data_IF_085379857232
#
_entry.id   IF_085379857232
#
_cell.length_a   1.000
_cell.length_b   1.000
_cell.length_c   1.000
_cell.angle_alpha   90.00
_cell.angle_beta   90.00
_cell.angle_gamma   90.00
#
_symmetry.space_group_name_H-M   'P 1'
#
loop_
_entity.id
_entity.type
_entity.pdbx_description
1 polymer ?
#
# COMPACT_ATOMS: atom_id res chain seq x y z
N UNK A 1 3.82 32.29 11.77
CA UNK A 1 3.40 31.53 12.71
C UNK A 1 4.21 30.33 12.77
N UNK A 2 4.65 30.30 13.95
CA UNK A 2 5.80 28.91 14.45
C UNK A 2 4.78 27.73 13.99
N UNK A 3 5.53 26.53 12.92
CA UNK A 3 5.05 25.67 13.05
C UNK A 3 4.98 24.59 14.07
N UNK A 4 5.92 24.66 14.72
CA UNK A 4 6.14 23.57 15.65
C UNK A 4 5.07 24.59 17.15
N UNK A 5 5.07 25.67 16.58
CA UNK A 5 3.65 25.92 18.23
C UNK A 5 2.31 25.56 17.49
N UNK A 6 1.87 25.49 15.95
CA UNK A 6 0.74 24.81 16.18
C UNK A 6 0.51 23.90 16.22
N UNK A 7 1.46 22.67 15.80
CA UNK A 7 1.86 21.13 16.68
C UNK A 7 1.15 21.08 17.75
N UNK A 8 1.80 21.99 18.45
CA UNK A 8 1.73 21.44 20.01
C UNK A 8 0.18 22.27 20.64
N UNK A 9 0.10 22.97 19.74
CA UNK A 9 -1.57 23.31 20.42
C UNK A 9 -2.43 22.44 19.70
N UNK A 10 -2.41 21.78 18.25
CA UNK A 10 -3.09 21.07 17.78
C UNK A 10 -3.06 19.54 18.62
N UNK A 11 -1.89 19.00 19.22
CA UNK A 11 -1.90 18.00 19.61
C UNK A 11 -2.40 18.44 21.26
N UNK A 12 -2.25 19.28 22.07
CA UNK A 12 -3.00 19.50 22.69
C UNK A 12 -4.79 19.86 22.77
N UNK A 13 -5.36 20.43 21.41
CA UNK A 13 -6.74 20.28 21.35
C UNK A 13 -7.17 19.26 21.03
N UNK A 14 -6.24 18.13 20.29
CA UNK A 14 -6.63 16.72 20.12
C UNK A 14 -6.22 15.70 20.97
N UNK A 15 -5.72 16.04 22.03
CA UNK A 15 -5.51 14.71 23.43
C UNK A 15 -7.11 14.84 24.48
N UNK A 16 -7.90 13.78 23.95
CA UNK A 16 -8.85 14.17 24.12
C UNK A 16 -8.58 12.51 25.38
N UNK A 17 -9.35 13.50 26.83
CA UNK A 17 -9.87 12.16 27.82
C UNK A 17 -10.94 12.09 28.12
N UNK A 18 -11.33 10.79 27.75
CA UNK A 18 -12.66 10.29 28.25
C UNK A 18 -13.36 9.34 27.23
N UNK A 19 -14.81 9.27 27.20
CA UNK A 19 -15.48 8.26 26.15
C UNK A 19 -16.21 9.36 25.11
N UNK A 20 -15.69 8.95 23.65
CA UNK A 20 -16.44 9.46 23.00
C UNK A 20 -17.61 8.45 22.01
N UNK A 21 -18.63 9.34 21.42
CA UNK A 21 -19.54 8.46 20.84
C UNK A 21 -18.94 8.11 19.25
N UNK A 22 -19.22 7.36 18.66
CA UNK A 22 -18.80 6.69 17.25
C UNK A 22 -18.61 7.95 16.34
N UNK A 23 -19.59 9.00 16.53
CA UNK A 23 -19.87 10.48 15.44
C UNK A 23 -18.81 11.43 15.78
N UNK A 24 -18.53 11.29 17.51
CA UNK A 24 -17.68 12.53 17.54
C UNK A 24 -15.76 11.87 17.35
N UNK A 25 -15.72 10.34 17.71
CA UNK A 25 -14.76 9.89 17.01
C UNK A 25 -14.13 10.33 15.32
N UNK A 26 -15.23 10.40 14.28
CA UNK A 26 -14.85 10.34 13.42
C UNK A 26 -14.90 11.69 12.87
N UNK A 27 -15.47 12.59 13.52
CA UNK A 27 -15.37 13.87 13.29
C UNK A 27 -14.40 14.86 14.23
N UNK A 28 -13.73 14.32 14.93
CA UNK A 28 -12.88 14.55 15.61
C UNK A 28 -11.11 14.50 14.43
N UNK A 29 -11.29 12.89 13.94
CA UNK A 29 -10.13 12.25 13.21
C UNK A 29 -10.10 13.33 12.29
N UNK A 30 -11.39 14.03 10.90
CA UNK A 30 -11.66 14.41 10.40
C UNK A 30 -10.86 15.64 10.66
N UNK A 31 -11.91 16.68 11.77
CA UNK A 31 -11.12 17.92 12.11
C UNK A 31 -9.59 17.63 12.11
N UNK A 32 -9.02 17.32 13.01
CA UNK A 32 -7.61 16.61 13.55
C UNK A 32 -6.63 16.67 12.19
N UNK A 33 -7.23 15.79 11.04
CA UNK A 33 -6.26 15.86 9.69
C UNK A 33 -6.45 16.82 8.97
N UNK A 34 -7.12 17.44 8.75
CA UNK A 34 -8.03 18.90 8.33
C UNK A 34 -6.78 19.81 8.41
N UNK A 35 -6.94 20.33 9.33
CA UNK A 35 -5.96 20.92 10.56
C UNK A 35 -4.45 20.38 10.17
N UNK A 36 -4.19 19.36 10.41
CA UNK A 36 -2.65 19.01 10.12
C UNK A 36 -2.39 19.22 8.26
N UNK A 37 -2.97 18.49 7.79
CA UNK A 37 -3.13 19.08 5.95
C UNK A 37 -3.05 20.75 5.89
N UNK A 38 -3.84 21.32 6.56
CA UNK A 38 -3.50 22.88 6.36
C UNK A 38 -2.51 23.33 6.42
N UNK A 39 -1.19 22.66 7.57
CA UNK A 39 -0.35 23.51 8.30
C UNK A 39 0.70 22.62 7.82
N UNK A 40 0.70 21.24 6.60
CA UNK A 40 1.33 19.92 6.61
C UNK A 40 2.65 19.36 7.92
N UNK A 41 1.69 19.00 8.49
CA UNK A 41 1.96 18.10 9.54
C UNK A 41 1.27 16.88 9.28
N UNK A 42 1.26 15.19 10.50
CA UNK A 42 0.24 14.40 10.41
C UNK A 42 -0.51 14.87 11.60
N UNK A 43 -1.77 14.43 11.53
CA UNK A 43 -2.61 14.74 12.70
C UNK A 43 -2.51 13.66 14.15
N UNK A 44 -2.44 14.49 14.74
CA UNK A 44 -2.48 13.70 16.36
C UNK A 44 -3.44 12.86 16.88
N UNK A 45 -4.93 12.85 16.33
CA UNK A 45 -5.74 12.14 16.83
C UNK A 45 -6.00 10.63 16.30
N UNK A 46 -5.35 10.85 15.14
CA UNK A 46 -5.39 9.05 15.07
C UNK A 46 -4.66 8.26 15.38
N UNK A 47 -3.55 8.47 15.57
CA UNK A 47 -2.30 7.68 16.30
C UNK A 47 -2.85 7.27 17.88
N UNK A 48 -3.63 8.16 18.29
CA UNK A 48 -4.51 7.98 19.79
C UNK A 48 -5.89 7.01 19.75
N UNK A 49 -6.25 7.70 18.77
CA UNK A 49 -7.47 7.05 18.65
C UNK A 49 -8.18 5.91 17.62
N UNK A 50 -6.96 5.23 16.73
CA UNK A 50 -7.04 4.36 15.62
C UNK A 50 -7.51 2.99 15.59
N UNK A 51 -7.78 2.72 16.97
CA UNK A 51 -9.06 1.14 17.00
C UNK A 51 -10.08 1.75 17.50
N UNK A 52 -10.86 2.37 17.89
CA UNK A 52 -11.76 2.91 18.33
C UNK A 52 -11.97 3.07 16.58
N UNK A 53 -11.90 4.25 16.04
CA UNK A 53 -11.87 5.01 14.43
C UNK A 53 -12.08 3.12 13.58
N UNK A 54 -11.05 2.35 13.86
CA UNK A 54 -11.53 1.06 13.34
C UNK A 54 -12.84 0.37 13.38
N UNK A 55 -13.07 -0.07 14.82
CA UNK A 55 -14.31 -0.19 15.55
C UNK A 55 -15.49 0.46 15.06
N UNK A 56 -15.42 1.59 14.81
CA UNK A 56 -16.74 2.60 14.35
C UNK A 56 -16.82 2.05 13.04
N UNK A 57 -15.66 1.98 11.88
CA UNK A 57 -15.79 2.11 10.52
C UNK A 57 -16.03 0.57 9.93
N UNK A 58 -15.79 -0.50 10.99
CA UNK A 58 -16.35 -1.89 10.69
C UNK A 58 -17.53 -2.04 11.55
N UNK A 59 -18.35 -1.31 11.68
CA UNK A 59 -19.57 -1.02 12.59
C UNK A 59 -20.51 -0.63 11.04
N UNK A 60 -21.81 -0.72 10.98
CA UNK A 60 -22.82 0.27 10.35
C UNK A 60 -22.86 1.17 10.60
N UNK A 61 -22.50 2.04 10.13
CA UNK A 61 -22.31 3.45 9.98
C UNK A 61 -23.77 4.30 9.79
N UNK A 62 -24.58 3.75 10.35
CA UNK A 62 -25.91 4.02 10.61
C UNK A 62 -26.55 5.40 10.95
N UNK A 63 -26.85 6.03 9.93
CA UNK A 63 -26.95 7.91 10.69
C UNK A 63 -26.10 8.44 10.28
N UNK A 64 -24.96 8.36 9.98
CA UNK A 64 -23.35 9.18 9.41
C UNK A 64 -23.52 9.64 8.01
N UNK A 65 -23.55 11.04 8.25
CA UNK A 65 -23.60 11.47 6.84
C UNK A 65 -22.59 11.35 5.82
N UNK A 66 -22.74 11.09 4.74
CA UNK A 66 -22.24 10.87 3.17
C UNK A 66 -20.53 11.68 3.24
N UNK A 67 -20.79 12.80 2.99
CA UNK A 67 -19.79 13.46 3.30
C UNK A 67 -18.77 13.17 4.27
N UNK A 68 -18.93 13.08 5.57
CA UNK A 68 -18.38 12.69 6.83
C UNK A 68 -17.61 11.47 6.71
N UNK A 69 -18.59 10.19 5.80
CA UNK A 69 -17.39 9.09 5.44
C UNK A 69 -16.78 9.14 4.46
N UNK A 70 -16.89 9.80 3.04
CA UNK A 70 -16.26 10.26 2.23
C UNK A 70 -14.81 10.64 3.04
N UNK A 71 -14.85 11.90 3.51
CA UNK A 71 -13.47 12.89 4.12
C UNK A 71 -13.24 11.55 5.26
N UNK A 72 -13.95 10.51 6.00
CA UNK A 72 -12.94 10.04 6.62
C UNK A 72 -11.66 9.14 5.60
N UNK A 73 -12.71 8.33 4.90
CA UNK A 73 -11.82 7.50 3.76
C UNK A 73 -10.43 8.01 3.00
N UNK A 74 -11.12 9.74 3.34
CA UNK A 74 -9.77 10.46 2.09
C UNK A 74 -8.95 10.34 3.18
N UNK A 75 -9.01 10.87 4.35
CA UNK A 75 -8.52 11.11 5.27
C UNK A 75 -7.41 9.71 5.56
N UNK A 76 -7.88 8.32 5.64
CA UNK A 76 -7.09 7.32 6.01
C UNK A 76 -6.47 6.66 4.44
N UNK A 77 -6.85 7.04 3.23
CA UNK A 77 -5.96 7.26 2.33
C UNK A 77 -5.05 7.78 2.15
N UNK A 78 -5.10 8.69 2.60
CA UNK A 78 -3.96 9.85 2.44
C UNK A 78 -2.86 8.98 3.08
N UNK A 79 -3.23 8.79 4.58
CA UNK A 79 -2.30 8.42 5.76
C UNK A 79 -1.63 7.13 5.54
N UNK A 80 -2.25 6.39 4.02
CA UNK A 80 -2.11 4.48 4.19
C UNK A 80 -2.08 3.70 5.11
N UNK A 81 -3.50 3.94 5.65
CA UNK A 81 -4.32 3.34 6.75
C UNK A 81 -5.64 2.84 6.12
N UNK A 82 -5.47 2.22 5.22
CA UNK A 82 -6.85 0.97 4.52
C UNK A 82 -7.09 0.59 5.76
N UNK A 83 -8.59 -0.29 5.76
CA UNK A 83 -9.04 -0.81 6.47
C UNK A 83 -10.19 -2.06 5.99
N UNK A 84 -10.60 -2.68 6.52
CA UNK A 84 -11.53 -3.54 6.08
C UNK A 84 -13.00 -3.19 6.06
N UNK A 85 -13.64 -2.72 4.64
CA UNK A 85 -14.79 -1.86 4.86
C UNK A 85 -15.93 -2.91 4.56
N UNK A 86 -16.84 -2.77 4.92
CA UNK A 86 -18.06 -3.40 4.52
C UNK A 86 -18.66 -2.88 3.10
N UNK A 87 -19.38 -3.72 2.48
CA UNK A 87 -19.63 -3.45 1.43
C UNK A 87 -20.40 -2.22 0.84
N UNK A 88 -21.57 -2.26 1.52
CA UNK A 88 -22.41 -1.02 1.87
C UNK A 88 -21.54 -0.04 2.00
N UNK A 89 -20.52 0.34 2.38
CA UNK A 89 -19.69 1.57 2.94
C UNK A 89 -18.92 1.94 1.63
N UNK A 90 -18.40 0.70 0.83
CA UNK A 90 -17.44 0.46 -0.49
C UNK A 90 -17.79 1.73 -0.97
N UNK A 91 -18.48 2.08 -1.88
CA UNK A 91 -18.70 3.37 -2.45
C UNK A 91 -18.25 4.40 -1.72
N UNK A 92 -18.42 4.80 -0.27
CA UNK A 92 -17.71 5.94 0.11
C UNK A 92 -16.23 5.69 0.21
N UNK A 93 -15.46 4.50 0.33
CA UNK A 93 -14.73 4.60 -0.02
C UNK A 93 -13.49 4.72 -1.13
N UNK A 94 -14.46 4.57 -2.21
CA UNK A 94 -14.04 4.58 -3.48
C UNK A 94 -13.83 6.14 -3.66
N UNK A 95 -14.86 7.05 -2.91
CA UNK A 95 -14.91 8.39 -3.48
C UNK A 95 -14.06 9.42 -2.37
N UNK A 96 -13.69 8.62 -1.63
CA UNK A 96 -12.41 8.89 -0.61
C UNK A 96 -10.79 8.66 -1.14
N UNK A 97 -10.91 7.94 -1.60
CA UNK A 97 -9.71 7.26 -2.72
C UNK A 97 -9.57 8.24 -3.67
N UNK A 98 -10.53 8.52 -4.38
CA UNK A 98 -10.54 9.34 -5.84
C UNK A 98 -9.93 10.49 -5.24
N UNK A 99 -10.71 11.21 -3.98
CA UNK A 99 -10.10 12.84 -3.62
C UNK A 99 -8.80 12.57 -3.29
N UNK A 100 -8.51 11.66 -2.39
CA UNK A 100 -6.75 11.16 -2.25
C UNK A 100 -5.84 11.77 -3.21
N UNK A 101 -5.90 10.89 -4.68
CA UNK A 101 -4.86 10.95 -5.56
C UNK A 101 -4.64 11.65 -5.88
N UNK A 102 -4.77 13.22 -6.17
CA UNK A 102 -3.93 14.19 -5.74
C UNK A 102 -3.09 14.49 -4.79
N UNK A 103 -2.75 14.22 -3.81
CA UNK A 103 -1.81 14.26 -2.81
C UNK A 103 -1.01 12.73 -2.77
N UNK A 104 -1.40 12.04 -3.64
CA UNK A 104 0.21 11.25 -3.58
C UNK A 104 1.47 11.52 -3.77
N UNK A 105 2.25 11.05 -2.90
CA UNK A 105 3.85 11.37 -3.10
C UNK A 105 4.01 12.82 -3.07
N UNK A 106 3.21 13.44 -2.28
CA UNK A 106 3.78 14.63 -1.99
C UNK A 106 4.34 14.79 -0.40
N UNK A 107 5.00 13.42 -0.10
CA UNK A 107 5.80 13.23 1.19
C UNK A 107 4.82 13.41 2.29
N UNK A 108 5.77 12.78 3.52
CA UNK A 108 5.00 12.55 4.66
C UNK A 108 4.21 13.02 5.45
N UNK A 109 4.15 14.33 5.79
CA UNK A 109 3.37 15.42 6.03
C UNK A 109 1.85 15.45 5.67
N UNK A 110 1.69 15.20 4.05
CA UNK A 110 0.53 15.64 2.74
C UNK A 110 0.11 14.18 2.80
N UNK A 111 1.13 13.19 2.50
CA UNK A 111 0.49 11.91 2.22
C UNK A 111 1.41 10.91 2.36
N UNK A 112 1.57 9.84 3.02
CA UNK A 112 2.14 8.68 3.58
C UNK A 112 1.66 7.55 2.56
N UNK A 113 0.73 7.91 1.67
CA UNK A 113 0.13 6.59 0.85
C UNK A 113 1.13 6.85 -0.77
N UNK A 114 1.98 5.29 -0.78
CA UNK A 114 2.37 5.52 -2.16
C UNK A 114 1.77 4.76 -3.22
N UNK A 115 1.96 5.15 -4.60
CA UNK A 115 1.25 4.35 -5.80
C UNK A 115 1.20 3.11 -5.77
N UNK A 116 2.32 2.48 -5.22
CA UNK A 116 1.92 1.00 -5.38
C UNK A 116 0.87 0.22 -4.39
N UNK A 117 0.77 0.77 -2.93
CA UNK A 117 -0.44 0.35 -2.50
C UNK A 117 -1.73 1.04 -2.87
N UNK A 118 -1.63 2.14 -3.63
CA UNK A 118 -3.16 2.22 -4.14
C UNK A 118 -3.25 1.62 -5.61
N UNK A 119 -1.95 1.40 -6.38
CA UNK A 119 -2.21 0.50 -7.46
C UNK A 119 -2.29 -0.96 -7.41
N UNK A 120 -2.09 -1.43 -6.47
CA UNK A 120 -2.57 -3.00 -5.39
C UNK A 120 -3.53 -3.02 -5.08
N UNK A 121 -4.57 -1.68 -4.33
CA UNK A 121 -5.83 -1.80 -4.09
C UNK A 121 -7.06 -1.65 -4.98
N UNK A 122 -7.00 -0.86 -6.10
CA UNK A 122 -7.59 -0.16 -6.90
C UNK A 122 -7.09 -0.03 -8.17
N UNK A 123 -6.29 -0.60 -8.73
CA UNK A 123 -5.47 -0.53 -10.02
C UNK A 123 -5.27 0.96 -10.95
N UNK A 124 -5.33 1.79 -9.76
CA UNK A 124 -5.09 3.06 -9.97
C UNK A 124 -3.70 3.50 -9.47
N UNK A 125 -3.30 4.61 -10.23
CA UNK A 125 -2.21 5.22 -10.03
C UNK A 125 -1.41 6.88 -9.82
N UNK A 126 -2.81 7.73 -10.13
CA UNK A 126 -2.98 9.29 -10.32
C UNK A 126 -4.44 9.50 -10.78
N UNK A 127 -4.85 10.78 -10.22
CA UNK A 127 -5.83 11.60 -10.70
C UNK A 127 -6.65 11.03 -12.28
N UNK A 128 -5.62 10.97 -12.56
CA UNK A 128 -5.58 11.11 -14.47
C UNK A 128 -6.17 9.77 -14.57
N UNK A 129 -6.67 9.12 -13.72
CA UNK A 129 -7.10 7.59 -14.13
C UNK A 129 -8.04 7.38 -13.22
N UNK A 130 -8.68 8.19 -12.26
CA UNK A 130 -9.32 8.03 -11.33
C UNK A 130 -11.00 7.17 -11.71
N UNK A 131 -10.89 7.42 -13.27
CA UNK A 131 -12.20 6.65 -13.35
C UNK A 131 -12.00 5.14 -13.34
N UNK A 132 -11.09 4.58 -13.29
CA UNK A 132 -11.01 3.09 -13.52
C UNK A 132 -10.92 2.51 -11.84
N UNK A 133 -11.11 3.98 -10.53
CA UNK A 133 -11.73 3.29 -9.78
C UNK A 133 -12.65 2.26 -9.29
N UNK A 134 -13.69 3.00 -10.12
CA UNK A 134 -14.83 2.31 -10.25
C UNK A 134 -14.84 0.54 -11.21
N UNK A 135 -13.91 0.70 -11.65
CA UNK A 135 -13.27 -0.74 -12.41
C UNK A 135 -13.46 -2.17 -11.33
N UNK A 136 -13.15 -1.71 -10.17
CA UNK A 136 -12.69 -2.18 -8.92
C UNK A 136 -14.23 -2.77 -8.37
N UNK A 137 -14.72 -4.08 -8.48
CA UNK A 137 -15.39 -4.81 -7.44
C UNK A 137 -14.87 -4.70 -5.53
N UNK A 138 -16.00 -4.90 -4.71
CA UNK A 138 -15.98 -4.78 -3.89
C UNK A 138 -15.09 -6.39 -3.04
N UNK A 139 -15.47 -7.48 -3.73
CA UNK A 139 -14.92 -8.67 -3.85
C UNK A 139 -13.92 -8.65 -4.05
N UNK A 140 -13.12 -7.87 -5.25
CA UNK A 140 -11.85 -7.52 -5.65
C UNK A 140 -11.06 -6.76 -5.23
N UNK A 141 -11.43 -5.65 -4.85
CA UNK A 141 -10.90 -4.83 -3.28
C UNK A 141 -10.53 -6.06 -2.11
N UNK A 142 -11.34 -6.44 -1.85
CA UNK A 142 -11.34 -7.40 -0.53
C UNK A 142 -10.07 -8.28 -0.58
N UNK A 143 -10.02 -8.81 -1.87
CA UNK A 143 -9.00 -10.23 -1.63
C UNK A 143 -7.66 -9.25 -2.22
N UNK A 144 -7.31 -8.20 -3.04
CA UNK A 144 -6.74 -7.56 -2.78
C UNK A 144 -6.74 -6.71 -1.46
N UNK A 145 -7.09 -6.30 -0.70
CA UNK A 145 -6.78 -5.84 1.06
C UNK A 145 -6.08 -6.49 1.87
N UNK A 146 -7.05 -8.00 1.94
CA UNK A 146 -6.46 -8.98 2.72
C UNK A 146 -5.28 -9.65 2.06
N UNK A 147 -4.35 -9.83 0.88
CA UNK A 147 -3.12 -9.45 0.41
C UNK A 147 -2.46 -8.25 0.94
N UNK A 148 -2.84 -7.41 0.40
CA UNK A 148 -2.12 -5.67 1.17
C UNK A 148 -1.51 -5.71 2.89
N UNK A 149 -3.13 -6.43 3.64
CA UNK A 149 -2.68 -6.61 5.09
C UNK A 149 -1.99 -7.38 5.49
N UNK A 150 -1.58 -8.58 4.66
CA UNK A 150 -0.76 -10.00 5.29
C UNK A 150 0.40 -9.70 5.16
N UNK A 151 0.98 -8.79 3.55
CA UNK A 151 2.43 -8.70 2.98
C UNK A 151 2.75 -7.22 3.76
N UNK A 152 2.41 -6.56 4.49
CA UNK A 152 2.37 -5.18 5.59
C UNK A 152 2.17 -6.21 6.65
N UNK A 153 1.92 -7.21 7.13
CA UNK A 153 1.96 -7.63 8.72
C UNK A 153 3.57 -8.09 9.11
N UNK A 154 4.45 -7.94 7.55
CA UNK A 154 5.44 -8.66 8.24
C UNK A 154 6.60 -7.54 8.25
N UNK A 155 7.85 -8.02 9.59
CA UNK A 155 8.51 -7.39 10.10
C UNK A 155 9.98 -7.14 8.80
N UNK A 156 9.62 -8.22 8.04
CA UNK A 156 11.04 -8.56 7.40
C UNK A 156 10.99 -8.96 5.91
N UNK A 157 11.69 -8.74 4.98
CA UNK A 157 11.53 -9.46 3.56
C UNK A 157 11.62 -10.80 3.50
N UNK A 158 12.84 -11.56 4.35
CA UNK A 158 12.93 -12.89 4.73
C UNK A 158 11.73 -13.92 4.68
N UNK A 159 11.03 -12.63 6.20
CA UNK A 159 9.55 -13.58 6.78
C UNK A 159 8.67 -13.54 5.46
N UNK A 160 8.57 -12.63 5.35
CA UNK A 160 7.49 -12.54 3.84
C UNK A 160 7.70 -14.02 2.95
N UNK A 161 9.04 -13.82 2.77
CA UNK A 161 9.44 -14.97 1.51
C UNK A 161 8.46 -16.28 2.10
N UNK A 162 9.21 -16.49 3.43
CA UNK A 162 8.92 -18.21 3.77
C UNK A 162 7.44 -18.18 4.12
N UNK A 163 7.13 -17.04 4.75
CA UNK A 163 5.60 -16.95 5.38
C UNK A 163 4.18 -16.25 4.38
N UNK A 164 4.42 -16.17 3.69
CA UNK A 164 2.99 -15.07 3.14
C UNK A 164 2.04 -16.39 2.19
N UNK A 165 2.60 -17.66 2.06
CA UNK A 165 1.65 -18.74 1.20
C UNK A 165 0.93 -18.44 0.40
N UNK A 166 1.72 -17.80 -1.19
CA UNK A 166 1.13 -17.25 -2.27
C UNK A 166 -0.06 -17.95 -2.98
N UNK A 167 0.13 -19.40 -2.15
CA UNK A 167 -0.92 -20.65 -3.37
C UNK A 167 -2.67 -19.96 -2.60
N UNK A 168 -2.46 -19.19 -1.95
CA UNK A 168 -4.03 -18.43 -1.73
C UNK A 168 -4.30 -17.48 -2.03
N UNK A 169 -3.88 -16.63 -2.53
CA UNK A 169 -3.78 -15.54 -3.82
C UNK A 169 -3.69 -15.51 -5.28
N UNK A 170 -3.04 -16.59 -5.52
CA UNK A 170 -2.55 -16.98 -7.17
C UNK A 170 -4.06 -16.74 -7.69
N UNK A 171 -5.23 -17.77 -6.86
CA UNK A 171 -6.73 -17.73 -7.83
C UNK A 171 -6.89 -16.55 -8.01
N UNK A 172 -6.72 -15.22 -7.67
CA UNK A 172 -7.00 -14.51 -8.04
C UNK A 172 -6.75 -13.43 -9.63
N UNK A 173 -7.50 -14.02 -9.97
CA UNK A 173 -6.73 -13.50 -11.75
C UNK A 173 -6.50 -11.43 -11.49
N UNK A 174 -6.91 -10.86 -11.05
CA UNK A 174 -6.90 -9.61 -10.76
C UNK A 174 -5.95 -9.24 -10.34
N UNK A 175 -5.81 -9.81 -8.92
CA UNK A 175 -4.74 -9.55 -7.87
C UNK A 175 -3.46 -9.88 -9.08
N UNK A 176 -3.11 -11.42 -9.88
CA UNK A 176 -2.15 -11.54 -10.12
C UNK A 176 -1.79 -10.48 -11.77
N UNK A 177 -2.56 -9.98 -11.84
CA UNK A 177 -2.89 -8.74 -13.02
C UNK A 177 -2.41 -7.32 -12.72
N UNK A 178 -2.62 -7.44 -11.42
CA UNK A 178 -1.96 -6.37 -10.84
C UNK A 178 -0.70 -6.20 -10.57
N UNK A 179 -0.31 -7.58 -10.19
CA UNK A 179 1.08 -7.77 -9.72
C UNK A 179 2.13 -7.66 -10.85
N UNK A 180 1.89 -8.35 -11.97
CA UNK A 180 2.28 -8.36 -13.13
C UNK A 180 2.61 -7.12 -13.81
N UNK A 181 1.84 -5.64 -13.42
CA UNK A 181 1.62 -4.49 -13.72
C UNK A 181 2.71 -3.51 -12.22
N UNK A 182 2.87 -4.15 -11.33
CA UNK A 182 3.40 -3.13 -10.37
C UNK A 182 5.35 -3.37 -10.59
N UNK A 183 5.58 -4.35 -11.85
CA UNK A 183 6.82 -4.30 -11.99
C UNK A 183 7.46 -2.88 -11.84
N UNK A 184 6.54 -1.71 -12.77
CA UNK A 184 6.63 0.09 -12.79
C UNK A 184 7.28 0.51 -11.44
N UNK A 185 6.84 -0.33 -10.46
CA UNK A 185 7.29 0.00 -8.58
C UNK A 185 8.23 -0.01 -8.48
N UNK A 186 8.77 -0.97 -8.74
CA UNK A 186 10.14 -2.10 -8.32
C UNK A 186 11.13 -1.31 -7.84
N UNK A 187 11.42 -0.25 -8.70
CA UNK A 187 12.58 1.11 -8.60
C UNK A 187 12.33 1.33 -7.10
N UNK A 188 11.06 1.46 -6.09
CA UNK A 188 10.57 2.37 -4.93
C UNK A 188 10.48 1.04 -3.92
N UNK A 189 11.25 -0.18 -3.90
CA UNK A 189 10.96 -1.41 -3.40
C UNK A 189 10.50 -0.94 -1.94
N UNK A 190 9.33 -2.08 -1.94
CA UNK A 190 8.38 -2.14 -0.68
C UNK A 190 7.90 -3.21 -0.14
N UNK A 191 7.28 -3.63 0.48
CA UNK A 191 6.40 -4.58 0.94
C UNK A 191 5.19 -5.33 -0.37
N UNK A 192 4.62 -4.05 -0.53
CA UNK A 192 3.73 -4.23 -1.88
C UNK A 192 4.34 -5.06 -2.89
N UNK A 193 5.58 -4.34 -3.41
CA UNK A 193 6.44 -4.64 -4.09
C UNK A 193 7.10 -6.24 -4.19
N UNK A 194 7.38 -5.95 -2.71
CA UNK A 194 8.17 -7.71 -2.76
C UNK A 194 6.97 -8.78 -2.68
N UNK A 195 5.66 -8.17 -2.26
CA UNK A 195 4.15 -9.26 -1.86
C UNK A 195 4.00 -9.89 -3.53
N UNK A 196 3.87 -8.51 -4.17
CA UNK A 196 3.98 -8.47 -5.96
C UNK A 196 4.78 -9.58 -6.55
N UNK A 197 6.60 -9.33 -6.42
CA UNK A 197 7.16 -10.26 -6.52
C UNK A 197 7.36 -11.89 -5.99
N UNK A 198 7.38 -12.13 -5.17
CA UNK A 198 6.27 -13.45 -4.34
C UNK A 198 5.36 -14.07 -5.61
N UNK A 199 4.45 -13.20 -5.86
CA UNK A 199 3.50 -13.99 -6.33
C UNK A 199 3.76 -14.28 -7.66
N UNK A 200 4.59 -13.35 -8.52
CA UNK A 200 5.06 -13.50 -10.13
C UNK A 200 6.29 -15.01 -9.93
N UNK A 201 6.88 -14.68 -8.77
CA UNK A 201 8.04 -16.19 -8.43
C UNK A 201 7.02 -17.34 -8.50
N UNK A 202 5.88 -17.19 -7.28
CA UNK A 202 5.52 -18.77 -7.03
C UNK A 202 4.38 -18.98 -8.12
N UNK A 203 3.94 -17.86 -9.02
CA UNK A 203 2.96 -18.31 -10.23
C UNK A 203 4.05 -19.16 -11.13
N UNK A 204 3.14 -20.10 -12.05
CA UNK A 204 3.91 -21.03 -12.84
C UNK A 204 3.82 -20.53 -14.24
N UNK A 205 2.56 -19.46 -14.98
CA UNK A 205 2.72 -18.73 -16.29
C UNK A 205 3.78 -18.59 -16.53
N UNK A 206 4.21 -18.63 -18.10
CA UNK A 206 5.05 -18.19 -18.76
C UNK A 206 4.89 -16.66 -18.59
N UNK A 207 3.44 -16.22 -18.62
CA UNK A 207 3.01 -14.34 -18.26
C UNK A 207 4.09 -13.74 -17.36
N UNK A 208 3.64 -14.32 -16.44
CA UNK A 208 4.84 -13.63 -14.88
C UNK A 208 5.92 -13.58 -15.23
N UNK A 209 6.43 -14.51 -15.68
CA UNK A 209 8.49 -14.29 -16.06
C UNK A 209 8.48 -13.86 -17.11
N UNK A 210 7.86 -13.80 -18.09
CA UNK A 210 8.31 -12.79 -18.90
C UNK A 210 7.60 -10.96 -18.71
N UNK A 211 6.72 -10.81 -17.54
CA UNK A 211 7.34 -10.05 -16.98
C UNK A 211 8.62 -9.38 -16.35
N UNK A 212 8.68 -10.43 -15.67
CA UNK A 212 10.08 -10.59 -14.70
C UNK A 212 11.33 -9.94 -15.47
N UNK A 213 11.43 -10.97 -17.02
CA UNK A 213 12.71 -10.75 -17.65
C UNK A 213 12.18 -9.58 -18.63
N UNK A 214 11.43 -8.98 -18.62
CA UNK A 214 11.44 -7.72 -19.60
C UNK A 214 11.94 -6.45 -18.22
N UNK A 215 11.68 -6.80 -17.12
CA UNK A 215 12.15 -6.20 -16.13
C UNK A 215 13.42 -5.56 -15.77
N UNK A 216 14.33 -6.73 -16.34
CA UNK A 216 15.70 -6.94 -16.27
C UNK A 216 16.56 -5.92 -16.78
N UNK A 217 15.78 -5.62 -18.16
CA UNK A 217 16.16 -4.92 -19.52
C UNK A 217 16.49 -3.14 -19.57
N UNK A 218 15.49 -2.76 -17.59
CA UNK A 218 15.88 -1.54 -17.41
C UNK A 218 16.87 -1.61 -17.21
N UNK A 219 17.74 -0.28 -16.73
CA UNK A 219 18.60 0.28 -16.14
C UNK A 219 18.62 -0.18 -14.32
N UNK A 220 18.69 -1.04 -14.03
CA UNK A 220 18.41 -1.10 -12.65
C UNK A 220 19.44 -0.65 -11.56
N UNK A 221 19.15 0.06 -10.22
CA UNK A 221 20.23 0.20 -9.35
C UNK A 221 20.67 -1.05 -8.76
N UNK A 222 21.85 -0.67 -8.51
CA UNK A 222 22.57 -2.19 -7.55
C UNK A 222 22.18 -2.60 -6.28
N UNK A 223 21.20 -1.48 -5.80
CA UNK A 223 20.38 -2.29 -4.50
C UNK A 223 19.18 -2.94 -4.83
N UNK A 224 18.64 -2.33 -6.46
CA UNK A 224 17.06 -3.50 -6.46
C UNK A 224 17.44 -4.38 -7.09
N UNK A 225 18.76 -4.50 -7.99
CA UNK A 225 19.59 -5.73 -8.77
C UNK A 225 19.71 -7.10 -7.66
N UNK A 226 20.41 -6.37 -6.53
CA UNK A 226 20.65 -7.15 -5.31
C UNK A 226 19.13 -7.93 -4.57
N UNK A 227 18.36 -6.92 -4.15
CA UNK A 227 17.13 -7.31 -3.78
C UNK A 227 16.38 -8.31 -4.29
N UNK A 228 16.14 -7.94 -5.71
CA UNK A 228 15.50 -9.34 -6.73
C UNK A 228 16.37 -10.16 -6.92
N UNK A 229 17.37 -10.37 -6.98
CA UNK A 229 18.32 -11.63 -7.08
C UNK A 229 18.51 -12.43 -5.50
N UNK A 230 18.20 -11.75 -4.42
CA UNK A 230 17.33 -12.67 -3.08
C UNK A 230 16.06 -12.94 -2.97
N UNK A 231 15.76 -12.73 -3.87
CA UNK A 231 14.37 -13.75 -3.92
C UNK A 231 14.24 -14.41 -4.97
N UNK A 232 14.73 -14.29 -5.91
CA UNK A 232 15.10 -15.38 -6.89
C UNK A 232 15.93 -16.65 -6.16
N UNK A 233 17.30 -16.13 -5.51
CA UNK A 233 17.78 -17.18 -5.23
C UNK A 233 16.44 -18.01 -4.36
N UNK A 234 15.75 -17.29 -3.07
CA UNK A 234 14.97 -17.80 -2.28
C UNK A 234 13.90 -19.00 -2.78
N UNK A 235 13.32 -18.72 -4.79
CA UNK A 235 12.24 -19.04 -5.12
C UNK A 235 13.32 -19.95 -6.43
N UNK A 236 14.33 -20.50 -6.52
CA UNK A 236 14.99 -20.98 -7.68
C UNK A 236 15.09 -22.57 -7.69
N UNK A 237 13.73 -23.03 -7.41
CA UNK A 237 13.35 -24.44 -7.66
C UNK A 237 12.89 -25.20 -8.72
N UNK A 238 12.41 -23.89 -9.56
CA UNK A 238 11.61 -24.57 -10.78
C UNK A 238 12.71 -24.09 -11.89
N UNK A 239 12.92 -24.80 -12.90
CA UNK A 239 13.77 -24.45 -13.93
C UNK A 239 13.45 -22.61 -14.60
N UNK A 240 11.97 -22.37 -14.78
CA UNK A 240 11.30 -21.29 -15.29
C UNK A 240 12.22 -20.18 -14.49
N UNK A 241 12.26 -20.37 -13.03
CA UNK A 241 13.06 -19.54 -12.06
C UNK A 241 14.60 -19.43 -11.93
N UNK A 242 15.01 -20.20 -12.43
CA UNK A 242 16.54 -20.76 -12.36
C UNK A 242 16.82 -20.01 -13.26
N UNK A 243 16.15 -19.75 -14.90
CA UNK A 243 16.54 -19.23 -16.07
C UNK A 243 16.15 -17.66 -15.71
N UNK A 244 15.35 -17.52 -14.72
CA UNK A 244 15.23 -15.72 -14.25
C UNK A 244 16.84 -15.75 -13.72
N UNK A 245 16.82 -16.61 -12.43
CA UNK A 245 18.13 -15.72 -11.85
C UNK A 245 19.58 -16.01 -12.88
N UNK A 246 19.59 -16.40 -13.50
CA UNK A 246 20.67 -16.65 -14.36
C UNK A 246 20.53 -15.42 -15.49
N UNK A 247 19.54 -15.19 -16.35
CA UNK A 247 18.90 -13.84 -16.74
C UNK A 247 19.88 -12.87 -16.10
N UNK A 248 19.46 -12.51 -15.03
CA UNK A 248 20.12 -11.35 -14.05
C UNK A 248 21.68 -11.22 -13.73
N UNK A 249 22.24 -12.30 -13.59
CA UNK A 249 23.41 -12.71 -13.54
C UNK A 249 24.32 -12.56 -14.73
N UNK A 250 23.59 -12.44 -16.46
CA UNK A 250 24.25 -12.85 -17.77
C UNK A 250 24.09 -10.75 -17.65
N UNK A 251 22.91 -10.16 -17.38
CA UNK A 251 23.04 -8.46 -17.23
C UNK A 251 24.03 -7.76 -16.51
N UNK A 252 24.29 -8.10 -15.07
CA UNK A 252 24.28 -7.63 -14.08
C UNK A 252 25.73 -7.92 -13.56
N UNK A 253 26.80 -7.59 -12.88
CA UNK A 253 27.78 -8.15 -12.07
C UNK A 253 27.09 -9.20 -11.46
N UNK A 254 27.99 -9.85 -10.68
CA UNK A 254 27.93 -10.70 -10.05
C UNK A 254 27.78 -10.46 -8.38
N UNK A 255 28.66 -9.51 -8.82
CA UNK A 255 28.59 -8.61 -6.97
C UNK A 255 27.43 -8.10 -6.75
N UNK A 256 26.66 -7.47 -7.64
CA UNK A 256 25.42 -7.03 -7.76
C UNK A 256 24.13 -7.69 -7.75
N UNK A 257 24.47 -9.22 -7.36
CA UNK A 257 23.49 -10.29 -7.35
C UNK A 257 23.64 -10.51 -6.01
N UNK A 258 24.71 -10.77 -5.83
CA UNK A 258 25.79 -11.65 -4.42
C UNK A 258 25.37 -10.56 -3.21
N UNK A 259 25.96 -9.51 -3.41
CA UNK A 259 26.90 -8.45 -2.26
C UNK A 259 25.45 -7.71 -1.66
N UNK A 260 25.46 -7.44 -0.41
CA UNK A 260 24.77 -6.36 -0.14
C UNK A 260 25.54 -5.22 -0.02
N UNK A 261 24.81 -4.27 -0.51
CA UNK A 261 25.81 -2.72 -0.01
C UNK A 261 25.38 -2.11 0.72
N UNK A 262 25.73 -1.34 1.94
CA UNK A 262 25.87 -0.65 2.50
C UNK A 262 25.74 0.93 2.36
N UNK A 263 24.60 1.48 1.78
CA UNK A 263 24.87 2.50 1.65
C UNK A 263 25.32 3.20 2.75
N UNK A 264 26.36 4.32 3.44
CA UNK A 264 26.23 4.72 4.63
C UNK A 264 26.31 6.38 4.01
#
# INVERSE_FOLDING_TARGET
MNTDKIKRLHDKKYSIIGKLTPQEIINYFIDSENEALKYQFQGHFYPMWHYEIKDVLSKTLKGMEAEKMIDTYFHLARLNKFIKVKENNYSYLLKGVEKSLHLLGKGYHISTSKPSTIFLLFGVTSSNTSAKLYDTDYTEYLNAFNFFTKINSYTSYPSLRKKLKPELYLKDSLLLKRAQKMTSFFNDFDFNTAGALVLLLADTSISSKQVLLKYHTTDLDRNIVWLIGSFYKDFNTTEANAQLLKNLYNHYPSEWVDDYEYHY
#
